data_IF_775764414999
#
_entry.id   IF_775764414999
#
_cell.length_a   1.000
_cell.length_b   1.000
_cell.length_c   1.000
_cell.angle_alpha   90.00
_cell.angle_beta   90.00
_cell.angle_gamma   90.00
#
_symmetry.space_group_name_H-M   'P 1'
#
loop_
_entity.id
_entity.type
_entity.pdbx_description
1 polymer ?
#
# COMPACT_ATOMS: atom_id res chain seq x y z
N UNK A 1 10.97 8.26 -43.33
CA UNK A 1 9.69 9.19 -41.43
C UNK A 1 9.29 7.55 -41.12
N UNK A 2 9.61 7.36 -39.82
CA UNK A 2 8.94 6.56 -39.01
C UNK A 2 7.65 7.59 -38.13
N UNK A 3 6.27 7.23 -38.27
CA UNK A 3 5.27 7.65 -37.65
C UNK A 3 5.23 7.02 -36.14
N UNK A 4 5.58 7.62 -35.22
CA UNK A 4 5.21 7.04 -33.95
C UNK A 4 4.10 6.90 -33.27
N UNK A 5 3.43 5.68 -33.65
CA UNK A 5 2.05 5.33 -33.15
C UNK A 5 1.93 5.28 -31.56
N UNK A 6 1.43 6.86 -31.18
CA UNK A 6 1.27 7.11 -29.52
C UNK A 6 0.25 6.40 -29.39
N UNK A 7 0.52 5.38 -28.11
CA UNK A 7 -0.76 4.59 -27.60
C UNK A 7 -1.51 5.48 -27.24
N UNK A 8 -2.87 4.92 -27.18
CA UNK A 8 -4.36 5.40 -27.12
C UNK A 8 -4.29 4.87 -25.42
N UNK A 9 -4.33 6.35 -24.70
CA UNK A 9 -4.80 5.55 -23.05
C UNK A 9 -5.88 5.36 -22.76
N UNK A 10 -6.21 4.41 -22.38
CA UNK A 10 -7.60 3.40 -22.86
C UNK A 10 -8.78 4.35 -21.59
N UNK A 11 -9.14 5.21 -22.28
CA UNK A 11 -10.12 6.29 -21.83
C UNK A 11 -11.46 5.71 -20.86
N UNK A 12 -11.80 4.07 -21.48
CA UNK A 12 -12.96 3.10 -21.07
C UNK A 12 -12.36 3.39 -19.37
N UNK A 13 -11.37 2.97 -18.84
CA UNK A 13 -11.06 2.35 -17.66
C UNK A 13 -10.96 4.05 -16.51
N UNK A 14 -10.54 4.85 -17.17
CA UNK A 14 -10.43 6.36 -16.28
C UNK A 14 -11.96 6.73 -16.32
N UNK A 15 -12.91 6.32 -16.97
CA UNK A 15 -14.17 6.87 -17.03
C UNK A 15 -15.02 5.93 -15.80
N UNK A 16 -14.42 4.88 -15.74
CA UNK A 16 -15.02 3.62 -14.89
C UNK A 16 -15.01 3.86 -13.30
N UNK A 17 -13.40 4.76 -13.20
CA UNK A 17 -13.68 5.10 -12.04
C UNK A 17 -13.68 6.44 -11.71
N UNK A 18 -13.97 7.18 -12.34
CA UNK A 18 -14.97 8.58 -12.21
C UNK A 18 -16.05 8.58 -12.22
N UNK A 19 -16.78 7.17 -13.03
CA UNK A 19 -18.21 7.28 -12.69
C UNK A 19 -18.43 6.73 -10.92
N UNK A 20 -17.96 5.55 -10.73
CA UNK A 20 -17.50 4.71 -9.45
C UNK A 20 -17.05 5.82 -8.34
N UNK A 21 -16.58 6.68 -8.20
CA UNK A 21 -15.95 7.50 -7.45
C UNK A 21 -16.99 8.69 -7.34
N UNK A 22 -17.98 9.09 -8.20
CA UNK A 22 -18.91 9.65 -8.40
C UNK A 22 -20.35 8.82 -7.46
N UNK A 23 -20.28 7.58 -8.10
CA UNK A 23 -21.56 7.04 -7.18
C UNK A 23 -21.53 6.98 -5.65
N UNK A 24 -19.76 6.49 -5.53
CA UNK A 24 -19.82 6.56 -4.08
C UNK A 24 -19.71 7.50 -3.24
N UNK A 25 -19.49 8.90 -3.99
CA UNK A 25 -19.41 10.03 -3.64
C UNK A 25 -21.14 10.34 -2.68
N UNK A 26 -21.87 10.05 -3.90
CA UNK A 26 -23.44 10.31 -3.81
C UNK A 26 -24.08 9.36 -2.66
N UNK A 27 -23.17 7.94 -2.69
CA UNK A 27 -23.21 7.41 -1.68
C UNK A 27 -23.29 7.84 0.11
N UNK A 28 -21.63 8.54 0.06
CA UNK A 28 -21.68 9.08 1.26
C UNK A 28 -22.38 10.19 1.85
N UNK A 29 -23.21 11.19 1.00
CA UNK A 29 -23.32 12.12 1.06
C UNK A 29 -25.15 11.71 1.55
N UNK A 30 -25.79 10.60 0.96
CA UNK A 30 -26.89 10.22 1.53
C UNK A 30 -26.86 9.36 2.55
N UNK A 31 -25.64 8.88 3.18
CA UNK A 31 -25.46 8.22 4.21
C UNK A 31 -25.37 9.42 5.53
N UNK A 32 -24.31 10.08 5.05
CA UNK A 32 -24.21 11.34 6.08
C UNK A 32 -25.81 12.02 6.30
N UNK A 33 -26.69 12.76 5.37
CA UNK A 33 -27.59 13.08 5.35
C UNK A 33 -28.45 12.43 6.20
N UNK A 34 -28.83 11.08 6.06
CA UNK A 34 -29.66 10.59 7.04
C UNK A 34 -29.31 9.95 8.11
N UNK A 35 -28.16 9.76 8.23
CA UNK A 35 -27.46 9.81 9.39
C UNK A 35 -27.12 11.19 10.53
N UNK A 36 -27.84 12.41 9.80
CA UNK A 36 -27.94 13.87 10.54
C UNK A 36 -28.15 13.88 11.83
N UNK A 37 -29.42 12.58 12.01
CA UNK A 37 -29.70 12.83 13.51
C UNK A 37 -28.82 12.76 14.50
N UNK A 38 -28.74 14.09 15.61
CA UNK A 38 -27.70 14.52 16.26
C UNK A 38 -27.70 13.65 17.72
N UNK A 39 -26.71 12.73 17.31
CA UNK A 39 -26.60 12.16 18.96
C UNK A 39 -25.32 12.90 19.55
N UNK A 40 -25.64 12.58 20.93
CA UNK A 40 -25.03 13.54 21.82
C UNK A 40 -24.21 12.23 22.34
N UNK A 41 -22.94 13.69 22.12
CA UNK A 41 -21.82 12.89 22.26
C UNK A 41 -20.93 13.38 23.54
N UNK A 42 -20.84 12.51 24.61
CA UNK A 42 -20.03 12.84 25.66
C UNK A 42 -18.55 12.07 26.33
N UNK A 43 -17.46 13.18 25.77
CA UNK A 43 -16.09 12.84 25.93
C UNK A 43 -16.11 13.25 27.53
N UNK A 44 -14.95 12.63 28.02
CA UNK A 44 -14.97 12.84 29.35
C UNK A 44 -15.28 13.64 30.20
N UNK A 45 -15.16 15.17 29.93
CA UNK A 45 -15.65 16.47 30.20
C UNK A 45 -16.23 17.27 29.34
N UNK A 46 -16.63 16.81 27.83
CA UNK A 46 -16.98 17.42 26.90
C UNK A 46 -18.33 16.51 26.40
N UNK A 47 -18.95 17.73 25.88
CA UNK A 47 -20.40 17.61 25.34
C UNK A 47 -20.39 17.95 23.73
N UNK A 48 -20.70 17.05 22.56
CA UNK A 48 -20.54 17.55 21.33
C UNK A 48 -22.19 16.97 20.90
N UNK A 49 -23.18 17.45 20.23
CA UNK A 49 -23.64 16.97 19.27
C UNK A 49 -23.87 17.17 17.53
N UNK A 50 -23.08 15.51 17.59
CA UNK A 50 -22.61 15.64 16.02
C UNK A 50 -23.58 14.42 15.61
N UNK A 51 -23.89 14.23 14.03
CA UNK A 51 -23.94 12.92 13.57
C UNK A 51 -22.68 11.71 13.64
N UNK A 52 -23.13 10.73 14.24
CA UNK A 52 -22.45 9.95 14.66
C UNK A 52 -21.74 9.03 13.63
N UNK A 53 -21.86 9.56 12.57
CA UNK A 53 -20.79 9.28 10.93
C UNK A 53 -19.86 10.00 11.48
N UNK A 54 -19.90 11.21 11.81
CA UNK A 54 -18.81 12.04 11.52
C UNK A 54 -17.72 11.64 12.19
N UNK A 55 -18.28 11.49 13.80
CA UNK A 55 -17.12 10.73 14.52
C UNK A 55 -16.53 9.27 13.82
N UNK A 56 -17.26 8.71 13.70
CA UNK A 56 -16.96 7.15 13.20
C UNK A 56 -15.84 7.84 11.87
N UNK A 57 -16.34 8.21 10.80
CA UNK A 57 -15.12 8.79 10.28
C UNK A 57 -13.75 9.44 10.49
N UNK A 58 -14.28 10.45 11.48
CA UNK A 58 -12.87 11.14 12.23
C UNK A 58 -11.86 9.69 12.86
N UNK A 59 -12.23 9.22 13.26
CA UNK A 59 -11.49 8.02 14.32
C UNK A 59 -11.13 6.65 13.53
N UNK A 60 -11.58 6.36 12.48
CA UNK A 60 -11.24 6.01 11.38
C UNK A 60 -9.77 6.15 10.34
N UNK A 61 -10.13 7.49 10.14
CA UNK A 61 -8.71 8.72 9.80
C UNK A 61 -7.77 8.48 10.44
N UNK A 62 -8.14 9.03 12.29
CA UNK A 62 -7.29 8.99 12.74
C UNK A 62 -6.20 7.34 12.95
N UNK A 63 -6.95 6.37 13.04
CA UNK A 63 -6.79 5.10 13.40
C UNK A 63 -5.45 4.57 11.58
N UNK A 64 -5.99 5.20 10.72
CA UNK A 64 -5.60 4.81 9.33
C UNK A 64 -4.24 6.24 9.27
N UNK A 65 -4.31 7.17 9.67
CA UNK A 65 -3.02 7.75 9.76
C UNK A 65 -2.28 7.49 10.72
N UNK A 66 -2.11 6.94 12.21
CA UNK A 66 -1.45 5.97 12.74
C UNK A 66 -0.84 4.92 12.45
N UNK A 67 -1.85 3.95 11.94
CA UNK A 67 -1.29 2.59 11.25
C UNK A 67 -0.14 3.32 10.13
N UNK A 68 -0.54 4.12 9.30
CA UNK A 68 0.33 4.75 8.35
C UNK A 68 2.22 4.85 8.91
N UNK A 69 1.74 5.54 9.86
CA UNK A 69 2.75 6.57 10.45
C UNK A 69 4.38 5.23 11.19
N UNK A 70 2.94 4.02 11.66
CA UNK A 70 3.55 2.74 12.19
C UNK A 70 4.51 2.55 11.26
N UNK A 71 3.62 1.92 10.03
CA UNK A 71 4.03 1.28 8.95
C UNK A 71 5.62 2.38 8.10
N UNK A 72 5.47 3.66 8.03
CA UNK A 72 6.47 4.26 7.84
C UNK A 72 7.89 4.09 8.40
N UNK A 73 7.91 3.75 9.68
CA UNK A 73 8.80 4.18 10.54
C UNK A 73 9.80 2.64 10.81
N UNK A 74 8.96 1.63 10.27
CA UNK A 74 9.47 -0.18 10.41
C UNK A 74 9.61 -0.05 9.48
N UNK A 75 9.81 0.43 8.17
CA UNK A 75 10.59 0.02 7.00
C UNK A 75 12.08 0.26 7.02
N UNK A 76 12.60 1.11 8.01
CA UNK A 76 13.88 1.53 8.15
C UNK A 76 14.65 -0.22 8.91
N UNK A 77 14.22 -0.51 9.25
CA UNK A 77 14.94 -2.16 9.98
C UNK A 77 15.15 -3.11 9.48
N UNK A 78 13.51 -3.82 8.48
CA UNK A 78 14.36 -4.56 7.60
C UNK A 78 15.24 -4.53 6.65
N UNK A 79 15.09 -3.58 5.60
CA UNK A 79 16.46 -3.11 4.81
C UNK A 79 17.81 -2.84 5.06
N UNK A 80 18.06 -2.71 6.47
CA UNK A 80 19.23 -2.92 7.36
C UNK A 80 19.75 -4.84 7.63
N UNK A 81 18.46 -5.56 7.81
CA UNK A 81 18.68 -6.88 7.92
C UNK A 81 18.89 -7.34 6.45
N UNK A 82 18.26 -7.19 5.40
CA UNK A 82 18.31 -7.98 3.89
C UNK A 82 19.88 -7.19 3.55
N UNK A 83 20.33 -6.11 3.42
CA UNK A 83 21.82 -5.74 3.18
C UNK A 83 22.72 -6.56 4.47
N UNK A 84 22.33 -7.19 5.12
CA UNK A 84 23.43 -7.38 6.22
C UNK A 84 23.28 -8.77 5.84
N UNK A 85 22.37 -9.61 5.26
CA UNK A 85 22.19 -10.96 4.95
C UNK A 85 22.95 -11.31 3.96
N UNK A 86 22.47 -10.40 2.74
CA UNK A 86 23.25 -10.30 1.43
C UNK A 86 24.89 -10.04 1.37
N UNK A 87 25.02 -9.30 2.65
CA UNK A 87 26.74 -9.00 2.49
C UNK A 87 27.16 -10.67 3.28
N UNK A 88 26.63 -11.19 3.80
CA UNK A 88 27.18 -12.23 4.49
C UNK A 88 26.88 -13.73 2.82
N UNK A 89 26.16 -13.84 2.28
CA UNK A 89 26.03 -14.45 1.55
C UNK A 89 27.06 -14.54 0.68
N UNK A 90 27.04 -13.10 0.35
CA UNK A 90 29.00 -13.27 -0.85
C UNK A 90 29.94 -13.12 -0.45
N UNK A 91 29.78 -12.94 0.96
CA UNK A 91 30.80 -13.37 1.62
C UNK A 91 31.48 -14.36 1.86
N UNK A 92 30.20 -15.92 2.24
CA UNK A 92 30.60 -16.95 2.25
C UNK A 92 30.88 -17.50 0.67
N UNK A 93 30.32 -17.03 0.00
CA UNK A 93 30.01 -17.72 -1.29
C UNK A 93 31.97 -17.56 -2.29
N UNK A 94 32.19 -16.08 -1.51
CA UNK A 94 33.46 -16.38 -2.03
C UNK A 94 34.73 -16.45 -1.04
N UNK A 95 34.51 -17.18 0.21
CA UNK A 95 35.30 -17.77 1.27
C UNK A 95 34.84 -19.20 0.52
N UNK A 96 34.06 -19.58 -0.20
CA UNK A 96 33.67 -21.41 -0.41
C UNK A 96 34.50 -21.05 -1.89
N UNK A 97 34.54 -20.19 -2.68
CA UNK A 97 34.82 -20.28 -3.98
C UNK A 97 36.43 -20.14 -4.00
N UNK A 98 36.85 -19.65 -2.71
CA UNK A 98 38.41 -19.77 -2.60
C UNK A 98 38.86 -21.33 -1.96
N UNK A 99 38.37 -21.82 -1.24
CA UNK A 99 38.28 -22.71 -0.73
C UNK A 99 38.45 -24.47 -1.64
N UNK A 100 37.97 -24.10 -2.59
CA UNK A 100 38.29 -25.04 -4.25
C UNK A 100 37.13 -26.08 -4.19
N UNK A 101 35.95 -25.52 -3.43
CA UNK A 101 34.35 -26.88 -3.53
C UNK A 101 33.59 -25.91 -4.49
N UNK A 102 33.91 -26.80 -5.66
CA UNK A 102 33.37 -26.88 -6.93
C UNK A 102 31.88 -27.10 -6.44
N UNK A 103 31.04 -26.20 -6.39
CA UNK A 103 29.70 -26.37 -6.49
C UNK A 103 29.05 -25.60 -7.82
N UNK A 104 29.43 -26.95 -9.35
CA UNK A 104 28.49 -26.18 -10.47
C UNK A 104 26.91 -25.88 -10.12
N UNK A 105 26.41 -25.28 -9.88
CA UNK A 105 25.12 -24.60 -10.19
C UNK A 105 24.79 -23.51 -10.16
N UNK A 106 24.90 -23.02 -11.01
CA UNK A 106 24.17 -21.87 -11.55
C UNK A 106 23.27 -22.37 -12.64
N UNK A 107 22.04 -21.52 -13.00
CA UNK A 107 20.94 -21.79 -13.79
C UNK A 107 19.85 -22.11 -13.85
N UNK A 108 18.85 -22.42 -12.66
CA UNK A 108 17.56 -22.10 -12.70
C UNK A 108 16.91 -21.53 -11.47
N UNK A 109 17.02 -20.32 -11.68
CA UNK A 109 15.70 -19.44 -11.01
C UNK A 109 16.23 -18.06 -10.50
N UNK A 110 15.91 -17.83 -12.34
CA UNK A 110 16.27 -15.82 -12.16
C UNK A 110 14.91 -15.37 -13.32
N UNK A 111 13.91 -16.02 -12.82
CA UNK A 111 12.75 -15.83 -13.71
C UNK A 111 11.20 -15.28 -12.62
N UNK A 112 11.42 -15.87 -11.24
CA UNK A 112 10.49 -15.61 -10.46
C UNK A 112 10.71 -14.26 -9.67
N UNK A 113 11.23 -13.65 -9.89
CA UNK A 113 11.38 -12.07 -9.17
C UNK A 113 10.38 -10.86 -9.92
N UNK A 114 10.24 -11.19 -11.41
CA UNK A 114 9.41 -9.95 -11.88
C UNK A 114 8.02 -10.22 -11.94
N UNK A 115 7.32 -11.44 -10.95
CA UNK A 115 6.26 -11.61 -11.06
C UNK A 115 5.32 -11.23 -9.26
N UNK A 116 6.19 -11.01 -8.90
CA UNK A 116 5.56 -10.50 -7.62
C UNK A 116 5.59 -9.37 -6.97
N UNK A 117 5.71 -8.31 -7.72
CA UNK A 117 5.78 -7.10 -7.69
C UNK A 117 4.36 -6.84 -8.02
N UNK A 118 3.00 -7.38 -8.74
CA UNK A 118 1.71 -6.88 -9.00
C UNK A 118 0.86 -6.92 -8.12
N UNK A 119 1.06 -7.73 -6.92
CA UNK A 119 0.02 -8.60 -6.20
C UNK A 119 -0.88 -7.75 -4.85
N UNK A 120 0.18 -6.39 -4.59
CA UNK A 120 0.08 -5.30 -3.42
C UNK A 120 -0.49 -3.90 -3.83
N UNK A 121 -0.80 -3.63 -4.77
CA UNK A 121 -1.61 -2.83 -5.43
C UNK A 121 -3.13 -2.66 -5.46
N UNK A 122 -3.20 -2.22 -4.19
CA UNK A 122 -4.82 -2.09 -3.80
C UNK A 122 -5.03 -1.04 -3.24
#
# INVERSE_FOLDING_TARGET
MKEEVKPERNRRKENIYLIGGLVLLVLIIIITVQNTDPAEVKLLFWRFEFPLIIILLAMFLFGFIYGQIKSFFSNRQIEREIKARDKLIKDLRMAQSKSGVSNQQSDTNKKDDNNRGSAYKY
#
